data_IF_473492108306
#
_entry.id   IF_473492108306
#
_cell.length_a   1.000
_cell.length_b   1.000
_cell.length_c   1.000
_cell.angle_alpha   90.00
_cell.angle_beta   90.00
_cell.angle_gamma   90.00
#
_symmetry.space_group_name_H-M   'P 1'
#
loop_
_entity.id
_entity.type
_entity.pdbx_description
1 polymer ?
#
# COMPACT_ATOMS: atom_id res chain seq x y z
N UNK A 1 -34.95 -40.92 32.89
CA UNK A 1 -33.88 -39.89 32.39
C UNK A 1 -32.87 -40.52 31.01
N UNK A 2 -32.94 -41.64 31.07
CA UNK A 2 -32.60 -42.10 29.65
C UNK A 2 -33.00 -41.03 28.09
N UNK A 3 -34.50 -41.13 27.96
CA UNK A 3 -35.18 -40.49 26.74
C UNK A 3 -34.71 -39.20 26.50
N UNK A 4 -34.59 -38.07 27.49
CA UNK A 4 -33.83 -37.10 27.77
C UNK A 4 -32.62 -36.61 27.17
N UNK A 5 -31.66 -37.96 27.22
CA UNK A 5 -30.18 -38.22 26.88
C UNK A 5 -30.33 -38.31 25.28
N UNK A 6 -31.22 -39.07 24.85
CA UNK A 6 -30.69 -39.46 23.60
C UNK A 6 -31.48 -37.93 22.63
N UNK A 7 -32.28 -36.87 23.16
CA UNK A 7 -32.39 -36.10 21.85
C UNK A 7 -31.91 -34.81 22.73
N UNK A 8 -31.03 -34.77 23.49
CA UNK A 8 -29.81 -34.04 23.27
C UNK A 8 -28.71 -34.29 22.68
N UNK A 9 -28.99 -35.52 22.68
CA UNK A 9 -27.72 -36.17 21.89
C UNK A 9 -27.78 -35.90 20.39
N UNK A 10 -28.82 -36.19 19.92
CA UNK A 10 -29.60 -35.73 18.51
C UNK A 10 -29.02 -34.42 18.07
N UNK A 11 -29.92 -33.77 18.99
CA UNK A 11 -29.46 -32.22 19.00
C UNK A 11 -28.12 -31.55 18.92
N UNK A 12 -27.59 -32.23 19.38
CA UNK A 12 -25.95 -32.03 19.54
C UNK A 12 -24.76 -32.53 18.37
N UNK A 13 -25.12 -33.74 17.91
CA UNK A 13 -25.01 -34.20 16.54
C UNK A 13 -25.23 -33.34 15.16
N UNK A 14 -26.64 -33.00 15.54
CA UNK A 14 -27.44 -32.05 14.24
C UNK A 14 -26.15 -30.87 14.63
N UNK A 15 -26.08 -30.37 15.39
CA UNK A 15 -25.21 -28.77 15.84
C UNK A 15 -23.70 -29.17 15.34
N UNK A 16 -23.56 -30.47 15.73
CA UNK A 16 -21.36 -30.64 14.78
C UNK A 16 -21.81 -30.87 13.72
N UNK A 17 -22.58 -31.38 12.77
CA UNK A 17 -22.19 -31.05 11.82
C UNK A 17 -22.64 -29.83 11.12
N UNK A 18 -23.99 -28.99 11.58
CA UNK A 18 -23.95 -27.73 10.81
C UNK A 18 -22.71 -26.83 11.03
N UNK A 19 -21.88 -27.20 11.69
CA UNK A 19 -20.86 -26.09 12.67
C UNK A 19 -19.83 -26.59 11.47
N UNK A 20 -19.43 -28.12 11.64
CA UNK A 20 -18.31 -28.66 10.30
C UNK A 20 -18.75 -28.02 8.62
N UNK A 21 -20.02 -28.02 8.18
CA UNK A 21 -19.97 -27.50 7.36
C UNK A 21 -20.09 -25.90 7.27
N UNK A 22 -20.26 -25.24 7.61
CA UNK A 22 -19.72 -23.62 8.26
C UNK A 22 -18.10 -24.01 8.03
N UNK A 23 -17.57 -24.48 8.83
CA UNK A 23 -16.09 -24.35 8.25
C UNK A 23 -15.58 -24.93 7.46
N UNK A 24 -15.85 -26.13 6.56
CA UNK A 24 -15.48 -26.20 5.58
C UNK A 24 -15.95 -24.85 4.28
N UNK A 25 -17.42 -24.10 4.30
CA UNK A 25 -17.54 -23.59 3.66
C UNK A 25 -17.09 -22.08 4.01
N UNK A 26 -16.44 -21.53 4.98
CA UNK A 26 -15.51 -20.58 5.43
C UNK A 26 -14.15 -20.82 4.99
N UNK A 27 -13.70 -22.07 5.22
CA UNK A 27 -12.19 -22.46 4.41
C UNK A 27 -12.17 -22.48 3.11
N UNK A 28 -13.30 -22.57 2.13
CA UNK A 28 -13.44 -22.75 0.61
C UNK A 28 -13.57 -20.77 0.69
N UNK A 29 -14.36 -20.28 0.74
CA UNK A 29 -14.38 -18.68 0.55
C UNK A 29 -12.94 -18.24 1.17
N UNK A 30 -12.36 -18.65 1.67
CA UNK A 30 -10.91 -18.19 1.94
C UNK A 30 -9.62 -18.29 1.37
N UNK A 31 -9.77 -19.96 0.94
CA UNK A 31 -8.70 -19.88 0.01
C UNK A 31 -9.13 -19.67 -1.61
N UNK A 32 -10.02 -19.83 -2.31
CA UNK A 32 -10.54 -19.87 -3.50
C UNK A 32 -10.89 -18.13 -3.48
N UNK A 33 -12.28 -18.03 -3.06
CA UNK A 33 -12.98 -16.69 -3.24
C UNK A 33 -11.98 -15.48 -2.93
N UNK A 34 -11.39 -14.94 -1.83
CA UNK A 34 -10.75 -14.45 -1.22
C UNK A 34 -9.38 -14.10 -2.01
N UNK A 35 -8.46 -15.21 -2.25
CA UNK A 35 -7.17 -14.82 -3.42
C UNK A 35 -7.58 -14.39 -4.67
N UNK A 36 -8.67 -14.75 -5.68
CA UNK A 36 -9.31 -14.42 -6.73
C UNK A 36 -9.80 -13.32 -6.88
N UNK A 37 -10.24 -12.79 -5.65
CA UNK A 37 -11.19 -11.18 -5.60
C UNK A 37 -9.86 -10.15 -5.34
N UNK A 38 -9.15 -10.22 -4.86
CA UNK A 38 -7.53 -9.61 -4.35
C UNK A 38 -7.24 -10.05 -5.74
N UNK A 39 -6.06 -10.40 -6.05
CA UNK A 39 -5.70 -10.62 -7.44
C UNK A 39 -6.18 -10.28 -8.40
N UNK A 40 -7.64 -10.17 -8.89
CA UNK A 40 -8.03 -9.70 -9.79
C UNK A 40 -7.80 -7.93 -9.98
N UNK A 41 -8.37 -7.41 -8.10
CA UNK A 41 -8.32 -6.05 -7.73
C UNK A 41 -6.83 -5.76 -8.35
N UNK A 42 -6.00 -6.52 -7.47
CA UNK A 42 -4.47 -5.59 -7.73
C UNK A 42 -4.00 -5.48 -8.89
N UNK A 43 -4.83 -6.67 -10.00
CA UNK A 43 -4.02 -6.94 -11.51
C UNK A 43 -4.50 -5.21 -12.27
N UNK A 44 -5.84 -5.26 -11.91
CA UNK A 44 -6.51 -4.05 -12.41
C UNK A 44 -5.72 -2.67 -11.96
N UNK A 45 -5.89 -2.53 -10.86
CA UNK A 45 -5.54 -1.41 -9.85
C UNK A 45 -3.66 -0.91 -9.45
N UNK A 46 -3.45 -1.67 -9.49
CA UNK A 46 -1.91 -1.82 -8.98
C UNK A 46 -0.68 -1.99 -9.78
N UNK A 47 -1.03 -2.62 -10.88
CA UNK A 47 -0.10 -3.07 -11.95
C UNK A 47 0.09 -2.19 -13.35
N UNK A 48 1.24 -1.90 -13.29
CA UNK A 48 1.77 -1.20 -14.26
C UNK A 48 0.63 -1.80 -15.82
N UNK A 49 0.54 -1.21 -16.59
CA UNK A 49 -0.30 -2.19 -17.87
C UNK A 49 -1.26 -1.18 -18.29
N UNK A 50 -1.77 -1.96 -19.95
CA UNK A 50 -2.81 -1.86 -20.55
C UNK A 50 -4.20 -2.08 -19.89
N UNK A 51 -5.17 -1.36 -20.42
CA UNK A 51 -6.44 -2.02 -20.12
C UNK A 51 -7.02 -2.92 -21.83
N UNK A 52 -7.83 -3.59 -21.49
CA UNK A 52 -8.36 -4.74 -22.76
C UNK A 52 -8.34 -3.83 -24.30
N UNK A 53 -8.55 -2.36 -24.07
CA UNK A 53 -8.62 -1.37 -25.63
C UNK A 53 -7.60 -0.71 -25.51
N UNK A 54 -6.20 -0.97 -24.68
CA UNK A 54 -5.24 -0.90 -25.29
C UNK A 54 -5.01 0.55 -24.83
N UNK A 55 -5.81 1.32 -24.14
CA UNK A 55 -5.12 2.69 -22.74
C UNK A 55 -4.67 1.80 -21.99
N UNK A 56 -3.99 3.94 -21.51
CA UNK A 56 -3.32 2.93 -20.29
C UNK A 56 -4.67 2.89 -18.55
N UNK A 57 -3.72 1.42 -18.15
CA UNK A 57 -4.34 1.52 -17.23
C UNK A 57 -4.74 2.92 -16.11
N UNK A 58 -5.91 2.86 -14.89
CA UNK A 58 -5.99 4.40 -14.06
C UNK A 58 -4.35 4.37 -13.41
N UNK A 59 -3.86 3.52 -13.25
CA UNK A 59 -2.88 3.32 -12.20
C UNK A 59 -1.55 4.06 -12.87
N UNK A 60 -1.05 2.52 -14.15
CA UNK A 60 -0.41 3.25 -15.53
C UNK A 60 -0.58 4.92 -15.75
N UNK A 61 -1.47 5.14 -15.71
CA UNK A 61 -1.76 6.71 -16.64
C UNK A 61 -1.06 7.86 -15.11
N UNK A 62 -1.94 7.16 -14.24
CA UNK A 62 -1.15 8.34 -12.88
C UNK A 62 0.15 8.21 -12.44
N UNK A 63 0.95 6.75 -12.54
CA UNK A 63 2.43 6.74 -12.83
C UNK A 63 2.86 8.05 -14.14
N UNK A 64 2.72 7.88 -15.36
CA UNK A 64 3.00 8.25 -16.33
C UNK A 64 2.90 10.02 -16.03
N UNK A 65 1.56 10.57 -15.77
CA UNK A 65 1.47 11.21 -15.77
C UNK A 65 0.68 11.91 -14.14
N UNK A 66 1.65 12.23 -13.28
CA UNK A 66 0.73 12.71 -12.27
C UNK A 66 -0.12 13.69 -12.31
N UNK A 67 -0.65 13.31 -11.33
CA UNK A 67 -1.86 14.96 -11.45
C UNK A 67 -1.36 15.41 -10.59
N UNK A 68 -0.25 15.59 -10.00
CA UNK A 68 0.31 16.72 -8.50
C UNK A 68 1.37 16.90 -9.56
N UNK A 69 1.27 18.66 -9.08
CA UNK A 69 2.15 19.62 -8.99
C UNK A 69 3.86 19.11 -8.20
N UNK A 70 4.90 18.67 -8.87
CA UNK A 70 6.06 18.48 -7.71
C UNK A 70 7.28 19.96 -7.98
N UNK A 71 6.91 20.66 -6.55
CA UNK A 71 7.68 21.93 -6.33
C UNK A 71 8.49 21.05 -6.09
N UNK A 72 10.24 21.51 -6.57
CA UNK A 72 11.57 21.15 -6.01
C UNK A 72 12.10 22.04 -5.15
N UNK A 73 12.24 23.04 -4.18
CA UNK A 73 12.93 23.96 -3.18
C UNK A 73 14.40 23.82 -3.04
N UNK A 74 15.61 24.54 -3.66
CA UNK A 74 16.37 24.20 -3.20
C UNK A 74 17.15 25.46 -2.29
N UNK A 75 18.31 25.00 -0.93
CA UNK A 75 18.50 26.04 -0.31
C UNK A 75 19.74 25.78 -0.50
N UNK A 76 20.77 27.36 -0.46
CA UNK A 76 22.59 27.07 -0.59
C UNK A 76 23.05 27.91 -0.20
N UNK A 77 24.15 27.38 0.67
CA UNK A 77 25.19 28.06 1.56
C UNK A 77 26.05 29.14 0.78
N UNK A 78 25.72 30.20 1.34
CA UNK A 78 26.84 31.35 0.71
C UNK A 78 28.12 31.38 1.47
N UNK A 79 29.45 31.30 1.23
CA UNK A 79 30.32 31.02 2.46
C UNK A 79 31.11 32.76 1.75
N UNK A 80 30.61 33.71 3.01
CA UNK A 80 31.18 34.72 3.27
C UNK A 80 33.23 35.04 3.99
N UNK A 81 33.38 33.95 4.11
CA UNK A 81 34.97 34.13 4.22
C UNK A 81 35.86 33.13 3.14
N UNK A 82 35.70 33.42 2.28
CA UNK A 82 36.63 31.87 1.56
C UNK A 82 38.15 31.85 1.72
N UNK A 83 38.47 33.14 1.80
CA UNK A 83 40.03 33.60 1.58
C UNK A 83 40.84 32.82 3.12
N UNK A 84 39.77 33.31 4.22
CA UNK A 84 39.98 32.64 5.50
C UNK A 84 40.02 30.93 5.96
N UNK A 85 38.91 30.37 5.14
CA UNK A 85 39.14 28.94 5.04
C UNK A 85 40.27 28.74 4.47
N UNK A 86 40.35 29.19 3.34
CA UNK A 86 41.38 28.32 2.10
C UNK A 86 43.12 28.64 2.86
N UNK A 87 43.25 30.02 3.30
CA UNK A 87 44.53 30.31 3.90
C UNK A 87 45.14 29.99 5.28
N UNK A 88 43.48 30.34 6.29
CA UNK A 88 44.35 30.21 7.33
C UNK A 88 43.32 29.16 8.08
N UNK A 89 42.89 28.37 7.53
CA UNK A 89 42.00 27.04 8.04
C UNK A 89 40.78 27.63 8.86
N UNK A 90 40.65 28.66 9.03
CA UNK A 90 39.11 29.58 9.63
C UNK A 90 38.12 28.41 9.58
N UNK A 91 36.90 28.82 10.63
CA UNK A 91 35.82 28.45 10.46
C UNK A 91 35.17 28.78 9.62
N UNK A 92 34.06 28.12 8.33
CA UNK A 92 33.39 28.77 7.03
C UNK A 92 32.42 29.27 8.10
N UNK A 93 31.95 30.38 7.68
CA UNK A 93 30.65 31.25 7.49
C UNK A 93 29.84 31.35 6.95
N UNK A 94 28.88 31.16 6.67
CA UNK A 94 27.51 31.11 5.39
C UNK A 94 26.51 31.57 5.95
N UNK A 95 26.19 32.46 4.85
CA UNK A 95 24.30 32.39 4.55
C UNK A 95 23.50 31.76 4.01
N UNK A 96 22.21 31.23 4.33
CA UNK A 96 21.73 30.66 3.70
C UNK A 96 20.75 31.60 2.64
N UNK A 97 20.96 31.10 1.37
CA UNK A 97 20.39 31.76 0.25
C UNK A 97 19.12 30.33 -0.31
N UNK A 98 17.83 31.31 -0.53
CA UNK A 98 16.92 30.19 -1.11
C UNK A 98 15.25 30.85 -0.71
N UNK A 99 14.03 30.07 -0.74
CA UNK A 99 14.33 29.12 -1.82
C UNK A 99 14.31 29.15 -2.96
N UNK A 100 14.77 28.58 -3.99
CA UNK A 100 15.33 28.33 -5.42
C UNK A 100 14.07 27.08 -5.97
N UNK A 101 12.72 27.57 -6.31
CA UNK A 101 11.85 26.47 -6.20
C UNK A 101 11.84 26.19 -8.63
N UNK A 102 11.55 25.12 -8.40
CA UNK A 102 11.37 24.50 -9.10
C UNK A 102 10.17 23.78 -9.53
N UNK A 103 9.46 23.55 -10.89
CA UNK A 103 8.41 23.04 -11.00
C UNK A 103 8.93 21.26 -12.14
#
# INVERSE_FOLDING_TARGET
>A
MQKRQWICSGVSAGLFLVGAALLIAGIVVMVNVFPNIVNKTIKTSKVLGLNDDGSLNDFTRTWAVPTYISTMQYWVFDYKNPIGILNRALYPDMDEKGPYAYE
#
